data_IF_927497750120
#
_entry.id   IF_927497750120
#
_cell.length_a   1.000
_cell.length_b   1.000
_cell.length_c   1.000
_cell.angle_alpha   90.00
_cell.angle_beta   90.00
_cell.angle_gamma   90.00
#
_symmetry.space_group_name_H-M   'P 1'
#
loop_
_entity.id
_entity.type
_entity.pdbx_description
1 polymer ?
#
# COMPACT_ATOMS: atom_id res chain seq x y z
N UNK A 1 -36.63 -4.02 -12.65
CA UNK A 1 -36.60 -3.23 -11.46
C UNK A 1 -34.75 -3.07 -10.95
N UNK A 2 -34.29 -4.15 -11.40
CA UNK A 2 -32.79 -4.29 -11.26
C UNK A 2 -31.89 -2.98 -12.52
N UNK A 3 -32.73 -2.91 -13.67
CA UNK A 3 -31.99 -1.92 -14.45
C UNK A 3 -32.23 -0.50 -14.19
N UNK A 4 -33.06 -0.24 -13.23
CA UNK A 4 -33.61 1.48 -12.91
C UNK A 4 -32.95 1.48 -11.52
N UNK A 5 -31.79 0.96 -10.99
CA UNK A 5 -30.90 1.32 -10.00
C UNK A 5 -29.71 1.35 -10.75
N UNK A 6 -29.22 0.75 -11.31
CA UNK A 6 -28.26 0.70 -12.06
C UNK A 6 -28.41 2.41 -13.70
N UNK A 7 -29.31 2.67 -13.50
CA UNK A 7 -29.08 4.18 -14.11
C UNK A 7 -29.47 4.96 -13.87
N UNK A 8 -29.56 5.49 -12.60
CA UNK A 8 -30.15 6.91 -11.62
C UNK A 8 -28.85 6.87 -10.77
N UNK A 9 -28.32 6.19 -10.35
CA UNK A 9 -27.02 7.11 -9.21
C UNK A 9 -25.99 6.72 -9.91
N UNK A 10 -24.97 7.62 -9.53
CA UNK A 10 -23.81 7.73 -10.30
C UNK A 10 -22.88 6.63 -9.00
N UNK A 11 -22.43 5.75 -9.88
CA UNK A 11 -21.74 4.09 -8.75
C UNK A 11 -21.62 5.30 -7.18
N UNK A 12 -21.46 5.07 -6.77
CA UNK A 12 -20.91 5.49 -5.61
C UNK A 12 -19.20 5.19 -5.24
N UNK A 13 -18.71 6.52 -5.72
CA UNK A 13 -17.11 6.33 -5.94
C UNK A 13 -16.61 5.68 -4.67
N UNK A 14 -15.82 4.64 -5.27
CA UNK A 14 -14.66 4.49 -4.12
C UNK A 14 -14.73 4.97 -3.12
N UNK A 15 -15.18 4.19 -1.68
CA UNK A 15 -14.50 5.73 -0.30
C UNK A 15 -13.52 5.61 -0.32
N UNK A 16 -12.33 6.76 -0.57
CA UNK A 16 -11.44 7.21 -0.11
C UNK A 16 -10.88 5.67 0.69
N UNK A 17 -10.02 5.25 1.12
CA UNK A 17 -9.31 4.47 2.13
C UNK A 17 -8.80 5.79 3.32
N UNK A 18 -9.87 5.95 4.53
CA UNK A 18 -9.59 6.88 5.46
C UNK A 18 -9.39 6.47 6.79
N UNK A 19 -7.46 6.52 7.16
CA UNK A 19 -7.04 5.99 8.25
C UNK A 19 -7.73 6.06 9.29
N UNK A 20 -8.11 5.42 10.12
CA UNK A 20 -8.82 5.77 11.72
C UNK A 20 -10.37 6.04 11.46
N UNK A 21 -11.24 6.10 10.86
CA UNK A 21 -12.88 5.74 10.38
C UNK A 21 -13.28 4.79 9.99
N UNK A 22 -14.72 3.92 11.50
CA UNK A 22 -14.46 2.90 10.50
C UNK A 22 -15.48 2.82 9.77
N UNK A 23 -16.14 1.68 8.64
CA UNK A 23 -17.17 2.12 7.91
C UNK A 23 -18.08 1.72 8.77
N UNK A 24 -19.51 2.26 7.49
CA UNK A 24 -20.81 1.89 8.02
C UNK A 24 -21.16 0.29 7.57
N UNK A 25 -21.94 -0.31 8.45
CA UNK A 25 -22.80 -1.60 8.38
C UNK A 25 -23.61 -1.26 6.73
N UNK A 26 -23.04 -2.53 5.62
CA UNK A 26 -22.76 -3.99 6.33
C UNK A 26 -21.11 -3.84 6.39
N UNK A 27 -20.55 -3.15 5.89
CA UNK A 27 -19.41 -2.72 4.95
C UNK A 27 -18.10 -3.30 6.32
N UNK A 28 -18.86 -2.77 7.77
CA UNK A 28 -17.93 -3.16 8.67
C UNK A 28 -18.13 -4.70 9.15
N UNK A 29 -18.97 -5.05 9.30
CA UNK A 29 -19.26 -7.20 9.27
C UNK A 29 -18.81 -7.57 8.20
N UNK A 30 -19.30 -7.05 6.90
CA UNK A 30 -18.99 -8.26 5.91
C UNK A 30 -18.14 -7.44 4.51
N UNK A 31 -17.28 -7.09 4.92
CA UNK A 31 -15.93 -6.70 4.51
C UNK A 31 -15.11 -7.86 3.60
N UNK A 32 -14.62 -8.74 4.38
CA UNK A 32 -13.77 -9.89 4.30
C UNK A 32 -14.89 -10.97 3.24
N UNK A 33 -15.88 -11.01 3.52
CA UNK A 33 -16.62 -11.67 2.66
C UNK A 33 -16.94 -11.30 1.41
N UNK A 34 -17.58 -10.12 1.46
CA UNK A 34 -16.99 -9.44 -0.28
C UNK A 34 -16.01 -9.60 -0.73
N UNK A 35 -14.67 -9.29 -0.43
CA UNK A 35 -13.96 -9.18 -0.79
C UNK A 35 -13.44 -10.63 -1.40
N UNK A 36 -13.76 -11.94 -0.23
CA UNK A 36 -13.84 -13.33 -1.13
C UNK A 36 -14.95 -13.47 -2.29
N UNK A 37 -15.95 -12.87 -1.73
CA UNK A 37 -16.92 -12.81 -3.30
C UNK A 37 -16.12 -12.22 -4.74
N UNK A 38 -15.98 -10.91 -4.15
CA UNK A 38 -15.21 -10.60 -5.41
C UNK A 38 -14.22 -11.28 -6.29
N UNK A 39 -12.98 -11.89 -5.59
CA UNK A 39 -12.04 -12.74 -5.69
C UNK A 39 -12.29 -13.92 -7.06
N UNK A 40 -13.81 -14.20 -6.05
CA UNK A 40 -14.71 -15.64 -7.38
C UNK A 40 -15.04 -15.05 -7.99
N UNK A 41 -15.59 -14.26 -8.15
CA UNK A 41 -16.36 -13.37 -9.02
C UNK A 41 -15.19 -12.79 -10.31
N UNK A 42 -14.12 -12.94 -10.18
CA UNK A 42 -12.47 -11.87 -10.85
C UNK A 42 -13.30 -10.74 -11.00
N UNK A 43 -13.76 -9.60 -9.94
CA UNK A 43 -14.29 -8.54 -10.13
C UNK A 43 -13.18 -7.92 -9.50
N UNK A 44 -11.93 -7.28 -10.02
CA UNK A 44 -10.32 -6.83 -8.71
C UNK A 44 -10.91 -5.45 -8.16
N UNK A 45 -12.10 -4.68 -9.08
CA UNK A 45 -12.34 -3.31 -8.92
C UNK A 45 -13.23 -3.47 -7.47
N UNK A 46 -13.80 -4.42 -7.34
CA UNK A 46 -14.90 -5.06 -5.93
C UNK A 46 -14.31 -5.71 -5.34
N UNK A 47 -13.23 -6.68 -5.68
CA UNK A 47 -12.71 -6.88 -4.70
C UNK A 47 -11.31 -6.09 -3.99
N UNK A 48 -10.96 -5.00 -4.69
CA UNK A 48 -10.33 -3.58 -3.90
C UNK A 48 -10.80 -2.80 -3.15
N UNK A 49 -12.23 -2.42 -3.56
CA UNK A 49 -13.35 -1.47 -2.65
C UNK A 49 -13.43 -2.16 -1.68
N UNK A 50 -13.54 -3.92 -1.42
CA UNK A 50 -14.02 -5.13 -0.36
C UNK A 50 -13.07 -4.88 0.69
N UNK A 51 -11.65 -4.88 0.37
CA UNK A 51 -10.45 -5.39 0.84
C UNK A 51 -10.30 -3.49 1.83
N UNK A 52 -10.48 -2.46 0.98
CA UNK A 52 -10.09 -1.13 1.49
C UNK A 52 -11.17 -1.30 2.93
N UNK A 53 -12.53 -1.64 2.39
CA UNK A 53 -12.98 -1.23 4.17
C UNK A 53 -12.45 -2.69 5.35
N UNK A 54 -11.95 -3.83 4.47
CA UNK A 54 -11.52 -4.76 5.77
C UNK A 54 -10.39 -4.18 6.58
N UNK A 55 -9.40 -3.26 5.67
CA UNK A 55 -8.31 -2.60 6.19
C UNK A 55 -8.73 -1.56 7.17
N UNK A 56 -9.32 -0.70 6.75
CA UNK A 56 -10.33 0.04 7.32
C UNK A 56 -10.33 -0.30 8.74
N UNK A 57 -11.37 -1.49 8.68
CA UNK A 57 -12.05 -1.96 10.01
C UNK A 57 -11.51 -3.18 11.16
N UNK A 58 -9.97 -3.37 10.26
CA UNK A 58 -9.72 -4.34 11.02
C UNK A 58 -9.41 -4.28 12.41
N UNK A 59 -8.77 -3.44 12.90
CA UNK A 59 -8.47 -2.93 14.44
C UNK A 59 -9.44 -2.33 15.52
N UNK A 60 -10.75 -2.23 14.71
CA UNK A 60 -11.92 -2.14 15.60
C UNK A 60 -12.83 -3.05 15.77
N UNK A 61 -12.55 -4.28 14.73
CA UNK A 61 -13.00 -5.67 15.15
C UNK A 61 -12.77 -6.24 16.80
N UNK A 62 -13.65 -6.96 17.49
CA UNK A 62 -13.39 -7.54 18.66
C UNK A 62 -12.69 -8.97 18.25
N UNK A 63 -13.24 -9.52 17.31
CA UNK A 63 -12.70 -10.41 16.44
C UNK A 63 -12.68 -10.51 15.17
N UNK A 64 -12.12 -10.72 14.46
CA UNK A 64 -11.53 -10.65 12.62
C UNK A 64 -12.11 -11.75 12.12
N UNK A 65 -12.58 -11.86 11.08
CA UNK A 65 -12.51 -12.94 9.46
C UNK A 65 -11.22 -13.80 9.81
N UNK A 66 -10.03 -14.19 10.20
CA UNK A 66 -9.03 -14.51 10.13
C UNK A 66 -9.41 -15.96 9.54
N UNK A 67 -9.70 -16.58 10.22
CA UNK A 67 -9.53 -17.95 10.05
C UNK A 67 -10.45 -18.26 8.63
N UNK A 68 -11.44 -17.58 8.60
CA UNK A 68 -12.55 -17.15 7.07
C UNK A 68 -11.72 -17.21 6.23
N UNK A 69 -10.76 -16.03 5.93
CA UNK A 69 -9.64 -15.69 4.99
C UNK A 69 -8.93 -16.76 4.51
N UNK A 70 -8.36 -17.56 5.92
CA UNK A 70 -7.10 -18.61 6.06
C UNK A 70 -7.74 -20.08 4.89
N UNK A 71 -9.19 -20.17 5.40
CA UNK A 71 -10.04 -21.08 4.57
C UNK A 71 -10.40 -21.02 3.61
N UNK A 72 -10.91 -19.68 3.02
CA UNK A 72 -10.85 -19.44 1.74
C UNK A 72 -9.84 -19.06 0.97
N UNK A 73 -8.73 -19.25 1.43
CA UNK A 73 -7.23 -19.23 0.86
C UNK A 73 -6.65 -20.22 0.37
N UNK A 74 -7.36 -21.38 0.92
CA UNK A 74 -7.03 -23.05 0.53
C UNK A 74 -7.90 -22.95 -1.11
N UNK A 75 -8.51 -22.70 -1.48
CA UNK A 75 -8.94 -22.79 -2.73
C UNK A 75 -8.07 -21.68 -3.84
N UNK A 76 -7.01 -21.14 -3.29
CA UNK A 76 -6.60 -20.05 -4.47
C UNK A 76 -5.70 -20.78 -4.75
N UNK A 77 -4.76 -21.03 -6.30
CA UNK A 77 -4.25 -20.67 -6.72
C UNK A 77 -2.54 -20.01 -6.58
N UNK A 78 -2.76 -19.25 -5.88
CA UNK A 78 -2.07 -18.16 -5.59
C UNK A 78 -2.21 -17.22 -4.19
N UNK A 79 -1.63 -17.35 -3.68
CA UNK A 79 -2.08 -15.64 -2.42
C UNK A 79 -2.73 -14.45 -2.97
N UNK A 80 -3.85 -14.29 -2.79
CA UNK A 80 -4.49 -13.09 -3.09
C UNK A 80 -4.08 -11.72 -1.96
N UNK A 81 -5.03 -10.60 -2.54
CA UNK A 81 -4.61 -9.60 -1.83
C UNK A 81 -5.21 -9.76 -0.13
N UNK A 82 -6.44 -10.10 -0.09
CA UNK A 82 -6.87 -10.51 1.14
C UNK A 82 -6.17 -12.13 1.67
N UNK A 83 -5.83 -12.88 1.23
CA UNK A 83 -4.87 -13.70 1.89
C UNK A 83 -3.56 -13.03 2.39
N UNK A 84 -2.81 -12.07 1.60
CA UNK A 84 -1.63 -11.04 1.51
C UNK A 84 -2.00 -10.24 2.86
N UNK A 85 -2.74 -9.85 3.07
CA UNK A 85 -3.29 -8.85 3.87
C UNK A 85 -3.13 -9.26 5.24
N UNK A 86 -4.49 -10.15 5.12
CA UNK A 86 -4.55 -11.19 6.37
C UNK A 86 -3.32 -11.79 7.11
N UNK A 87 -2.78 -12.55 6.00
CA UNK A 87 -1.52 -13.16 6.50
C UNK A 87 -0.79 -11.70 7.31
N UNK A 88 -0.30 -10.69 7.07
CA UNK A 88 0.49 -10.00 7.59
C UNK A 88 0.16 -9.12 8.67
N UNK A 89 -1.48 -8.95 8.84
CA UNK A 89 -2.38 -8.62 9.86
C UNK A 89 -2.13 -9.28 11.06
N UNK A 90 -2.42 -10.93 10.91
CA UNK A 90 -2.30 -11.75 12.12
C UNK A 90 -0.90 -11.31 12.74
N UNK A 91 -0.22 -11.81 11.80
CA UNK A 91 1.39 -11.87 12.02
C UNK A 91 2.15 -10.28 12.66
N UNK A 92 1.69 -9.42 12.47
CA UNK A 92 2.11 -8.68 12.76
C UNK A 92 1.09 -8.17 14.54
N UNK A 93 0.12 -7.92 14.62
CA UNK A 93 -0.68 -8.71 15.65
C UNK A 93 -0.10 -9.34 17.01
N UNK A 94 -0.33 -10.83 16.18
CA UNK A 94 0.92 -11.72 17.25
C UNK A 94 2.46 -10.69 17.50
N UNK A 95 2.94 -10.54 16.84
CA UNK A 95 4.21 -9.58 17.27
C UNK A 95 3.66 -8.84 18.37
N UNK A 96 2.82 -8.18 18.71
CA UNK A 96 2.76 -6.88 19.56
C UNK A 96 1.99 -7.85 21.11
N UNK A 97 1.69 -9.11 20.80
CA UNK A 97 0.88 -9.89 21.42
C UNK A 97 1.63 -10.97 22.26
N UNK A 98 2.12 -11.34 21.65
CA UNK A 98 3.40 -12.62 22.12
C UNK A 98 3.83 -12.47 23.46
N UNK A 99 4.41 -13.75 24.29
CA UNK A 99 4.65 -13.40 25.25
C UNK A 99 6.57 -13.70 25.23
N UNK A 100 7.09 -13.16 26.62
CA UNK A 100 8.89 -13.45 26.15
C UNK A 100 8.72 -14.77 25.84
N UNK A 101 8.14 -15.83 26.21
CA UNK A 101 7.88 -17.57 26.10
C UNK A 101 7.59 -17.88 24.51
N UNK A 102 7.30 -16.84 23.27
CA UNK A 102 6.94 -17.14 21.80
C UNK A 102 5.20 -17.46 21.82
N UNK A 103 4.82 -17.61 23.21
CA UNK A 103 3.33 -17.89 23.22
C UNK A 103 2.41 -17.16 22.84
N UNK A 104 0.90 -17.26 22.59
CA UNK A 104 0.14 -16.07 22.56
C UNK A 104 -0.64 -16.17 23.86
N UNK A 105 -0.90 -15.24 24.18
CA UNK A 105 -2.19 -15.18 25.07
C UNK A 105 -3.44 -16.14 25.48
N UNK A 106 -3.55 -17.22 26.26
CA UNK A 106 -5.21 -17.58 26.19
C UNK A 106 -6.22 -16.90 25.89
N UNK A 107 -7.11 -18.11 24.81
CA UNK A 107 -8.30 -17.08 24.59
C UNK A 107 -7.72 -15.60 23.52
N UNK A 108 -6.95 -16.17 22.81
CA UNK A 108 -6.25 -15.05 21.80
C UNK A 108 -7.02 -15.72 20.38
N UNK A 109 -7.60 -15.18 19.43
CA UNK A 109 -8.43 -15.28 18.43
C UNK A 109 -7.36 -15.89 16.92
N UNK A 110 -6.22 -15.45 17.51
CA UNK A 110 -4.96 -15.67 16.73
C UNK A 110 -4.14 -17.51 16.30
N UNK A 111 -4.82 -18.19 17.85
CA UNK A 111 -4.14 -19.66 17.97
C UNK A 111 -4.70 -20.06 16.95
N UNK A 112 -3.67 -21.00 16.80
CA UNK A 112 -3.96 -22.14 15.91
C UNK A 112 -4.50 -21.67 14.33
N UNK A 113 -4.13 -20.65 13.46
CA UNK A 113 -3.92 -19.71 12.26
C UNK A 113 -2.70 -19.88 12.25
N UNK A 114 -2.61 -20.25 10.71
CA UNK A 114 -1.37 -20.73 10.10
C UNK A 114 -0.63 -19.36 10.10
N UNK A 115 -1.53 -18.03 9.12
CA UNK A 115 -0.45 -16.52 9.63
C UNK A 115 0.32 -16.51 11.03
N UNK A 116 -0.51 -16.70 11.63
CA UNK A 116 0.88 -16.52 13.19
C UNK A 116 1.51 -17.04 13.26
N UNK A 117 1.74 -18.51 12.35
CA UNK A 117 3.32 -19.14 12.45
C UNK A 117 4.38 -18.49 11.19
N UNK A 118 3.79 -17.14 10.65
CA UNK A 118 4.51 -16.68 9.92
C UNK A 118 5.28 -15.45 10.59
N UNK A 119 5.32 -14.86 11.56
CA UNK A 119 5.82 -13.99 12.55
C UNK A 119 7.21 -13.55 11.70
N UNK A 120 8.02 -14.67 11.92
CA UNK A 120 9.57 -14.42 11.93
C UNK A 120 9.36 -14.15 9.79
N UNK A 121 9.23 -14.51 9.28
CA UNK A 121 8.70 -14.40 7.82
C UNK A 121 8.33 -12.81 7.60
N UNK A 122 7.23 -12.55 7.68
CA UNK A 122 7.27 -11.50 7.09
C UNK A 122 6.60 -10.59 8.43
N UNK A 123 7.11 -10.41 9.71
CA UNK A 123 7.36 -9.19 10.38
C UNK A 123 8.29 -9.15 10.90
N UNK A 124 9.54 -7.80 10.32
CA UNK A 124 11.33 -7.87 11.06
C UNK A 124 11.02 -6.54 12.20
N UNK A 125 11.83 -6.52 12.94
CA UNK A 125 12.44 -5.36 12.90
C UNK A 125 12.02 -4.08 12.18
N UNK A 126 11.39 -3.59 12.72
CA UNK A 126 10.81 -1.64 11.55
C UNK A 126 9.90 -2.53 10.88
N UNK A 127 9.37 -3.20 10.95
CA UNK A 127 7.76 -3.15 9.97
C UNK A 127 7.19 -2.64 11.06
N UNK A 128 6.42 -2.33 8.94
CA UNK A 128 5.00 -1.06 9.93
C UNK A 128 3.51 -1.98 9.49
N UNK A 129 2.96 -1.12 10.83
CA UNK A 129 1.63 -1.88 10.69
C UNK A 129 0.87 -1.62 9.18
N UNK A 130 0.18 -2.79 8.57
CA UNK A 130 -0.05 -3.26 7.31
C UNK A 130 -1.07 -2.23 7.15
N UNK A 131 -1.68 -1.25 8.15
CA UNK A 131 -2.73 -0.57 7.26
C UNK A 131 -2.47 0.95 6.80
N UNK A 132 -0.76 0.84 7.16
CA UNK A 132 -0.39 2.28 6.66
C UNK A 132 0.31 1.84 5.22
N UNK A 133 0.51 1.18 4.82
CA UNK A 133 0.80 0.51 3.44
C UNK A 133 -0.16 1.17 2.93
N UNK A 134 -0.34 1.73 1.42
CA UNK A 134 -1.02 1.58 -0.06
C UNK A 134 -1.77 0.65 -0.21
N UNK A 135 -2.96 1.13 -0.81
CA UNK A 135 -3.81 -0.38 -0.69
C UNK A 135 -3.46 -1.80 -1.78
N UNK A 136 -2.43 -0.61 -3.12
CA UNK A 136 -1.77 -1.23 -4.02
C UNK A 136 -1.03 -2.69 -3.71
N UNK A 137 -0.53 -2.16 -2.52
CA UNK A 137 0.52 -3.36 -1.92
C UNK A 137 0.61 -4.38 -1.91
N UNK A 138 -0.96 -4.60 -1.67
CA UNK A 138 -1.17 -6.21 -1.40
C UNK A 138 -2.04 -6.80 -2.51
N UNK A 139 -2.09 -6.21 -3.82
CA UNK A 139 -2.46 -6.39 -4.91
C UNK A 139 -1.21 -6.62 -5.93
N UNK A 140 0.01 -6.12 -5.69
CA UNK A 140 1.28 -6.36 -6.19
C UNK A 140 2.33 -7.52 -6.14
N UNK A 141 3.01 -7.57 -6.38
CA UNK A 141 4.34 -8.65 -5.59
C UNK A 141 4.98 -8.29 -4.46
N UNK A 142 5.40 -7.29 -4.39
CA UNK A 142 5.55 -6.97 -3.20
C UNK A 142 4.58 -7.34 -1.50
N UNK A 143 3.14 -6.78 -2.30
CA UNK A 143 2.63 -7.95 -0.90
C UNK A 143 3.04 -9.13 -0.10
N UNK A 144 3.62 -9.78 -0.27
CA UNK A 144 4.14 -11.02 0.03
C UNK A 144 4.91 -10.85 1.19
N UNK A 145 5.80 -9.62 1.08
CA UNK A 145 6.90 -9.06 2.56
C UNK A 145 6.58 -7.70 2.53
N UNK A 146 5.97 -7.19 3.26
CA UNK A 146 5.76 -5.81 4.45
C UNK A 146 7.30 -5.17 4.20
N UNK A 147 8.29 -5.07 3.73
CA UNK A 147 9.17 -4.81 3.86
C UNK A 147 9.58 -2.66 3.76
N UNK A 148 9.99 -2.02 4.93
CA UNK A 148 10.14 -1.01 5.14
C UNK A 148 10.51 -0.19 3.61
N UNK A 149 11.03 -0.33 2.91
CA UNK A 149 11.70 0.43 1.76
C UNK A 149 10.67 0.20 0.78
N UNK A 150 9.55 -0.44 0.83
CA UNK A 150 8.43 -0.46 -0.20
C UNK A 150 7.91 0.49 -0.45
N UNK A 151 7.96 0.79 -2.04
CA UNK A 151 7.58 2.47 -2.41
C UNK A 151 5.69 2.23 -2.26
N UNK A 152 5.06 1.62 -1.71
CA UNK A 152 3.68 1.49 -1.16
C UNK A 152 3.81 1.73 0.20
N UNK A 153 4.66 1.90 0.83
CA UNK A 153 5.04 3.23 2.23
C UNK A 153 4.95 4.33 2.11
N UNK A 154 3.74 5.35 2.28
CA UNK A 154 3.89 6.61 1.74
C UNK A 154 4.80 7.21 2.33
N UNK A 155 5.49 7.04 3.54
CA UNK A 155 6.94 7.70 4.20
C UNK A 155 8.22 7.30 3.14
N UNK A 156 8.38 6.21 2.10
CA UNK A 156 9.11 5.94 1.16
C UNK A 156 8.88 6.71 0.21
N UNK A 157 7.53 6.84 -0.17
CA UNK A 157 6.92 7.16 -1.19
C UNK A 157 7.78 8.83 -1.06
N UNK A 158 7.20 9.75 -0.73
CA UNK A 158 7.13 10.97 0.28
C UNK A 158 8.76 11.46 0.14
N UNK A 159 10.27 10.51 0.70
CA UNK A 159 11.58 10.53 0.86
C UNK A 159 11.86 10.37 -0.85
N UNK A 160 11.33 9.07 -1.54
CA UNK A 160 11.96 9.69 -3.01
C UNK A 160 11.48 10.60 -4.11
N UNK A 161 10.01 11.31 -3.35
CA UNK A 161 9.69 12.40 -4.41
C UNK A 161 10.66 13.60 -3.73
N UNK A 162 10.62 13.86 -2.83
CA UNK A 162 11.59 14.70 -2.48
C UNK A 162 13.13 15.08 -2.66
N UNK A 163 13.47 13.24 -3.00
CA UNK A 163 14.82 13.13 -3.51
C UNK A 163 14.81 13.79 -5.02
N UNK A 164 14.04 13.14 -5.43
CA UNK A 164 13.95 13.31 -6.75
C UNK A 164 13.61 14.48 -7.46
N UNK A 165 12.95 15.50 -6.82
CA UNK A 165 12.54 16.32 -7.18
C UNK A 165 14.09 17.46 -6.43
N UNK A 166 14.88 17.70 -5.32
CA UNK A 166 16.05 18.04 -4.94
C UNK A 166 17.27 17.95 -6.48
N UNK A 167 17.59 16.60 -6.95
CA UNK A 167 18.13 16.02 -8.04
C UNK A 167 17.73 16.93 -9.03
N UNK A 168 16.52 17.08 -9.37
CA UNK A 168 15.80 17.34 -10.52
C UNK A 168 16.55 19.01 -10.61
N UNK A 169 16.54 19.91 -9.49
CA UNK A 169 16.00 21.09 -8.99
C UNK A 169 17.89 21.29 -8.82
N UNK A 170 18.86 20.11 -8.37
CA UNK A 170 20.51 20.24 -9.23
C UNK A 170 20.91 20.22 -10.52
N UNK A 171 20.04 19.72 -11.44
CA UNK A 171 20.65 19.08 -12.64
C UNK A 171 20.15 20.56 -13.31
N UNK A 172 19.11 21.25 -12.98
CA UNK A 172 18.61 22.54 -13.58
C UNK A 172 19.58 24.11 -13.23
N UNK A 173 20.20 23.92 -11.62
CA UNK A 173 20.82 25.09 -11.73
C UNK A 173 22.44 24.65 -12.29
N UNK A 174 22.85 22.97 -12.85
CA UNK A 174 23.97 22.75 -13.35
C UNK A 174 23.48 23.53 -14.94
N UNK A 175 22.70 23.04 -15.44
CA UNK A 175 22.32 23.42 -17.05
C UNK A 175 22.15 25.33 -17.59
N UNK A 176 22.01 25.64 -16.27
CA UNK A 176 21.74 27.38 -16.15
C UNK A 176 22.94 27.83 -16.50
N UNK A 177 24.01 27.37 -15.40
CA UNK A 177 25.36 27.49 -15.30
C UNK A 177 26.37 27.08 -16.70
N UNK A 178 25.84 26.10 -17.60
CA UNK A 178 26.68 25.97 -18.56
C UNK A 178 26.00 26.43 -20.00
N UNK A 179 24.68 27.07 -19.69
CA UNK A 179 24.32 27.63 -20.88
C UNK A 179 25.11 29.38 -20.65
N UNK A 180 24.97 29.99 -19.41
CA UNK A 180 25.72 31.19 -19.20
C UNK A 180 27.41 31.24 -19.76
N UNK A 181 27.92 30.38 -18.89
CA UNK A 181 29.42 29.77 -19.45
C UNK A 181 29.16 29.94 -20.90
N UNK A 182 28.53 29.29 -21.64
CA UNK A 182 28.61 28.88 -22.94
C UNK A 182 28.17 30.34 -23.68
N UNK A 183 27.18 30.98 -23.34
CA UNK A 183 26.86 32.19 -23.77
C UNK A 183 28.04 33.09 -23.79
N UNK A 184 28.56 33.78 -22.49
CA UNK A 184 29.62 34.49 -22.05
C UNK A 184 31.48 34.07 -23.30
N UNK A 185 31.01 32.81 -23.51
CA UNK A 185 32.50 32.49 -24.41
C UNK A 185 31.89 33.00 -25.64
N UNK A 186 30.65 32.45 -26.22
CA UNK A 186 30.56 32.83 -27.55
C UNK A 186 30.25 34.70 -27.67
N UNK A 187 30.16 35.73 -26.69
CA UNK A 187 30.15 36.80 -26.52
C UNK A 187 31.66 37.76 -26.97
N UNK A 188 32.66 36.90 -26.34
CA UNK A 188 33.78 37.30 -26.14
C UNK A 188 34.25 36.72 -27.06
N UNK A 189 34.20 35.84 -28.23
CA UNK A 189 35.01 34.94 -29.15
C UNK A 189 34.09 36.43 -30.70
N UNK A 190 33.29 36.89 -30.33
CA UNK A 190 32.71 37.92 -31.58
C UNK A 190 33.53 38.75 -31.06
N UNK A 191 33.35 39.63 -30.03
CA UNK A 191 33.96 40.71 -29.66
C UNK A 191 35.52 40.77 -30.23
N UNK A 192 36.64 39.82 -29.95
CA UNK A 192 37.47 39.46 -31.14
C UNK A 192 37.75 39.62 -32.51
N UNK A 193 36.75 38.78 -33.00
CA UNK A 193 36.74 39.07 -34.61
C UNK A 193 36.22 40.34 -35.15
N UNK A 194 35.65 41.68 -33.93
CA UNK A 194 35.41 42.93 -34.72
C UNK A 194 36.99 43.79 -34.53
N UNK A 195 37.87 43.69 -33.49
CA UNK A 195 38.97 44.37 -33.33
C UNK A 195 40.06 43.85 -34.10
N UNK A 196 40.04 42.41 -34.30
CA UNK A 196 41.02 42.34 -35.42
C UNK A 196 41.48 42.68 -37.03
N UNK A 197 40.49 43.42 -37.46
CA UNK A 197 40.02 44.32 -38.56
C UNK A 197 40.81 45.53 -38.74
N UNK A 198 42.23 45.51 -38.53
CA UNK A 198 42.75 47.12 -38.95
C UNK A 198 44.16 46.89 -39.76
#
# INVERSE_FOLDING_TARGET
>A
MYEQWLGTKPLPQPLPFRPGECSAEPWFSLAAHACVLGSRLRAPDFERYALSHLVQNCAAMGFGPWKSIEDAGRWWRRPRALERFGNHWVAWNCSLVMREDGTLPPGSEYIGLRAAALLGEVTRDGTPDPRLVELDHWFEACGDSVAPECLHNPRIRQLTEEEAFATAARLARELRREEEESSSGSYMQECRLRTGSA
#
